data_IF_691840445143
#
_entry.id   IF_691840445143
#
_cell.length_a   1.000
_cell.length_b   1.000
_cell.length_c   1.000
_cell.angle_alpha   90.00
_cell.angle_beta   90.00
_cell.angle_gamma   90.00
#
_symmetry.space_group_name_H-M   'P 1'
#
loop_
_entity.id
_entity.type
_entity.pdbx_description
1 polymer ?
#
# COMPACT_ATOMS: atom_id res chain seq x y z
N UNK A 1 -68.49 -25.10 22.39
CA UNK A 1 -67.94 -23.86 22.74
C UNK A 1 -66.25 -23.96 23.37
N UNK A 2 -65.82 -25.16 23.40
CA UNK A 2 -64.10 -24.95 24.02
C UNK A 2 -63.50 -25.18 23.13
N UNK A 3 -63.53 -25.61 22.17
CA UNK A 3 -62.51 -26.07 20.76
C UNK A 3 -61.53 -24.16 20.36
N UNK A 4 -62.39 -23.53 20.68
CA UNK A 4 -61.04 -22.28 20.23
C UNK A 4 -60.42 -21.45 20.88
N UNK A 5 -60.49 -22.03 22.21
CA UNK A 5 -59.73 -21.12 22.76
C UNK A 5 -57.84 -21.97 23.06
N UNK A 6 -58.07 -23.16 22.74
CA UNK A 6 -56.77 -23.96 22.74
C UNK A 6 -55.88 -23.82 21.59
N UNK A 7 -56.63 -23.23 20.61
CA UNK A 7 -55.86 -22.99 19.11
C UNK A 7 -55.07 -21.57 19.26
N UNK A 8 -55.63 -20.59 19.78
CA UNK A 8 -54.75 -19.22 19.95
C UNK A 8 -53.57 -19.57 21.44
N UNK A 9 -53.83 -20.07 22.00
CA UNK A 9 -53.06 -20.47 23.42
C UNK A 9 -51.34 -20.68 22.83
N UNK A 10 -51.76 -22.51 21.59
CA UNK A 10 -50.63 -22.42 21.17
C UNK A 10 -49.48 -21.87 20.09
N UNK A 11 -49.85 -20.99 19.40
CA UNK A 11 -49.87 -19.94 18.82
C UNK A 11 -49.00 -18.76 19.10
N UNK A 12 -49.44 -18.58 20.54
CA UNK A 12 -48.25 -17.70 21.09
C UNK A 12 -47.47 -17.72 21.62
N UNK A 13 -47.18 -19.01 21.80
CA UNK A 13 -46.10 -20.16 22.59
C UNK A 13 -44.68 -20.18 21.41
N UNK A 14 -45.44 -20.69 20.52
CA UNK A 14 -44.42 -21.12 19.16
C UNK A 14 -43.83 -19.71 18.71
N UNK A 15 -44.27 -18.17 18.97
CA UNK A 15 -43.70 -17.00 18.08
C UNK A 15 -42.68 -16.94 19.19
N UNK A 16 -42.49 -17.53 20.42
CA UNK A 16 -40.63 -17.15 21.32
C UNK A 16 -40.12 -18.19 20.84
N UNK A 17 -39.95 -18.93 19.73
CA UNK A 17 -39.30 -19.82 19.26
C UNK A 17 -38.02 -19.15 18.35
N UNK A 18 -38.03 -17.79 17.95
CA UNK A 18 -36.93 -17.13 17.33
C UNK A 18 -37.07 -15.84 17.57
N UNK A 19 -36.61 -15.80 19.13
CA UNK A 19 -35.38 -14.86 19.60
C UNK A 19 -34.11 -15.34 19.66
N UNK A 20 -33.71 -15.25 18.48
CA UNK A 20 -32.30 -15.34 18.66
C UNK A 20 -31.84 -14.96 19.25
N UNK A 21 -30.71 -15.53 20.34
CA UNK A 21 -30.53 -15.07 21.06
C UNK A 21 -28.75 -14.07 20.67
N UNK A 22 -29.10 -13.06 20.88
CA UNK A 22 -28.23 -12.02 20.66
C UNK A 22 -27.56 -11.42 21.31
N UNK A 23 -26.48 -12.77 22.22
CA UNK A 23 -25.60 -12.41 23.35
C UNK A 23 -24.28 -12.71 23.00
N UNK A 24 -23.80 -12.42 21.92
CA UNK A 24 -22.65 -12.97 21.40
C UNK A 24 -22.11 -11.99 20.22
N UNK A 25 -22.02 -11.00 20.20
CA UNK A 25 -22.75 -9.32 19.13
C UNK A 25 -21.03 -8.84 19.27
N UNK A 26 -20.20 -9.25 20.30
CA UNK A 26 -18.46 -8.68 19.91
C UNK A 26 -17.76 -9.87 18.94
N UNK A 27 -18.03 -11.00 18.90
CA UNK A 27 -17.36 -11.72 18.13
C UNK A 27 -17.69 -11.70 16.22
N UNK A 28 -19.09 -11.05 16.12
CA UNK A 28 -19.51 -10.98 14.80
C UNK A 28 -19.20 -9.55 14.16
N UNK A 29 -19.31 -8.48 14.82
CA UNK A 29 -18.16 -7.20 14.74
C UNK A 29 -16.85 -6.96 14.51
N UNK A 30 -16.20 -8.03 14.28
CA UNK A 30 -14.96 -8.44 14.43
C UNK A 30 -14.52 -9.28 12.33
N UNK A 31 -15.42 -9.73 11.92
CA UNK A 31 -15.42 -10.37 11.10
C UNK A 31 -15.48 -9.53 9.99
N UNK A 32 -16.19 -8.90 9.58
CA UNK A 32 -16.51 -8.20 8.22
C UNK A 32 -15.25 -7.37 8.17
N UNK A 33 -14.95 -6.73 9.46
CA UNK A 33 -13.97 -6.16 9.91
C UNK A 33 -12.69 -6.47 8.58
N UNK A 34 -11.99 -7.63 9.22
CA UNK A 34 -11.22 -8.48 9.16
C UNK A 34 -11.23 -9.19 7.45
N UNK A 35 -12.06 -9.31 6.84
CA UNK A 35 -12.65 -9.44 5.63
C UNK A 35 -12.12 -8.11 4.74
N UNK A 36 -12.67 -7.00 5.25
CA UNK A 36 -12.27 -5.75 4.36
C UNK A 36 -11.03 -5.08 4.59
N UNK A 37 -9.65 -5.52 6.02
CA UNK A 37 -8.45 -5.50 5.96
C UNK A 37 -7.78 -5.93 5.29
N UNK A 38 -8.04 -7.67 4.93
CA UNK A 38 -7.75 -8.49 4.04
C UNK A 38 -7.66 -8.18 2.58
N UNK A 39 -8.68 -7.45 2.42
CA UNK A 39 -8.93 -6.93 1.10
C UNK A 39 -7.96 -6.18 0.51
N UNK A 40 -8.17 -4.65 1.73
CA UNK A 40 -7.01 -3.94 1.49
C UNK A 40 -5.57 -4.33 1.76
N UNK A 41 -5.19 -5.12 2.30
CA UNK A 41 -3.76 -5.40 2.39
C UNK A 41 -3.77 -6.35 1.55
N UNK A 42 -4.02 -7.27 0.99
CA UNK A 42 -3.80 -8.07 -0.39
C UNK A 42 -3.72 -6.97 -1.75
N UNK A 43 -4.78 -5.63 -1.79
CA UNK A 43 -4.37 -5.19 -2.83
C UNK A 43 -3.28 -3.99 -2.82
N UNK A 44 -2.96 -3.74 -1.17
CA UNK A 44 -1.52 -3.07 -1.41
C UNK A 44 -0.23 -4.56 -1.57
N UNK A 45 -0.02 -5.51 -1.52
CA UNK A 45 0.71 -6.58 -1.75
C UNK A 45 0.87 -6.80 -2.92
N UNK A 46 -0.27 -6.84 -3.93
CA UNK A 46 0.12 -7.10 -5.38
C UNK A 46 0.91 -5.87 -6.16
N UNK A 47 0.10 -4.89 -5.42
CA UNK A 47 0.24 -3.58 -6.53
C UNK A 47 2.42 -3.05 -5.96
N UNK A 48 2.38 -3.22 -4.43
CA UNK A 48 4.06 -2.92 -3.65
C UNK A 48 5.13 -4.23 -4.40
N UNK A 49 4.06 -5.01 -4.42
CA UNK A 49 5.17 -6.43 -4.93
C UNK A 49 5.77 -6.11 -6.36
N UNK A 50 4.63 -5.84 -7.15
CA UNK A 50 4.88 -5.67 -8.71
C UNK A 50 5.64 -4.59 -8.38
N UNK A 51 5.27 -3.46 -8.46
CA UNK A 51 6.52 -2.41 -8.52
C UNK A 51 7.33 -2.06 -7.90
N UNK A 52 7.71 -2.64 -6.52
CA UNK A 52 9.15 -3.26 -5.83
C UNK A 52 9.86 -3.43 -6.71
N UNK A 53 9.36 -5.17 -6.75
CA UNK A 53 10.24 -5.69 -8.07
C UNK A 53 10.31 -5.19 -8.86
N UNK A 54 9.70 -4.50 -10.44
CA UNK A 54 9.88 -3.69 -10.98
C UNK A 54 11.47 -2.96 -11.00
N UNK A 55 10.83 -1.78 -9.78
CA UNK A 55 12.27 -0.69 -9.81
C UNK A 55 13.56 -1.65 -8.93
N UNK A 56 13.41 -2.51 -8.21
CA UNK A 56 14.79 -3.73 -8.01
C UNK A 56 15.30 -4.11 -9.00
N UNK A 57 14.61 -4.52 -9.92
CA UNK A 57 14.93 -5.32 -10.89
C UNK A 57 16.01 -4.60 -11.84
N UNK A 58 15.39 -3.53 -12.07
CA UNK A 58 15.99 -2.46 -12.89
C UNK A 58 17.26 -1.71 -12.67
N UNK A 59 17.14 -1.69 -11.42
CA UNK A 59 18.45 -1.05 -10.73
C UNK A 59 19.54 -2.26 -10.34
N UNK A 60 18.53 -3.43 -10.19
CA UNK A 60 20.02 -4.45 -10.41
C UNK A 60 20.66 -4.59 -11.64
N UNK A 61 20.06 -4.46 -12.90
CA UNK A 61 20.12 -4.51 -14.27
C UNK A 61 21.66 -3.10 -14.33
N UNK A 62 20.91 -1.64 -13.73
CA UNK A 62 21.76 -0.84 -14.13
C UNK A 62 23.49 -0.56 -13.10
N UNK A 63 23.35 -1.32 -12.43
CA UNK A 63 24.69 -1.78 -11.41
C UNK A 63 25.59 -2.56 -12.01
N UNK A 64 24.86 -3.62 -13.06
CA UNK A 64 26.07 -4.18 -13.45
C UNK A 64 26.96 -3.93 -14.01
N UNK A 65 26.84 -2.63 -14.41
CA UNK A 65 27.96 -1.67 -15.33
C UNK A 65 27.95 -0.13 -14.81
N UNK A 66 29.45 0.04 -14.63
CA UNK A 66 29.44 1.15 -14.06
C UNK A 66 29.24 2.46 -14.62
N UNK A 67 29.36 2.14 -16.17
CA UNK A 67 29.39 3.72 -16.87
C UNK A 67 27.50 3.42 -16.97
N UNK A 68 26.91 2.81 -17.17
CA UNK A 68 25.43 2.95 -17.06
C UNK A 68 25.23 3.34 -16.01
N UNK A 69 25.54 2.92 -14.49
CA UNK A 69 24.70 3.33 -13.51
C UNK A 69 25.33 4.80 -12.98
N UNK A 70 25.89 5.32 -13.66
CA UNK A 70 26.68 6.54 -13.65
C UNK A 70 25.77 7.56 -14.22
N UNK A 71 25.39 7.15 -15.79
CA UNK A 71 24.36 7.82 -16.63
C UNK A 71 23.04 7.72 -15.95
N UNK A 72 22.38 6.56 -15.63
CA UNK A 72 21.36 6.69 -14.98
C UNK A 72 21.13 6.98 -13.79
N UNK A 73 21.71 6.80 -12.75
CA UNK A 73 21.63 7.72 -11.46
C UNK A 73 22.10 9.04 -10.88
N UNK A 74 23.18 9.33 -11.60
CA UNK A 74 24.13 10.80 -11.43
C UNK A 74 22.90 11.91 -11.93
N UNK A 75 21.92 11.64 -12.91
CA UNK A 75 20.83 12.57 -13.51
C UNK A 75 20.05 12.88 -12.67
N UNK A 76 19.66 12.01 -11.56
CA UNK A 76 18.97 11.68 -10.33
C UNK A 76 19.62 12.37 -9.29
N UNK A 77 20.32 12.23 -8.95
CA UNK A 77 21.19 12.12 -7.98
C UNK A 77 21.16 14.31 -7.77
N UNK A 78 21.83 14.31 -9.01
CA UNK A 78 22.11 16.26 -9.36
C UNK A 78 20.60 16.73 -9.30
N UNK A 79 19.48 16.03 -9.71
CA UNK A 79 18.07 17.03 -9.02
C UNK A 79 17.79 16.73 -7.96
N UNK A 80 17.92 16.04 -6.87
CA UNK A 80 18.23 16.08 -5.60
C UNK A 80 18.76 16.54 -5.04
N UNK A 81 20.56 16.64 -5.05
CA UNK A 81 21.52 17.32 -4.62
C UNK A 81 22.28 17.98 -5.56
N UNK A 82 22.77 18.82 -5.18
CA UNK A 82 23.96 20.09 -6.24
C UNK A 82 25.25 19.06 -6.12
N UNK A 83 25.94 18.70 -7.46
CA UNK A 83 27.31 18.27 -7.14
C UNK A 83 27.35 17.17 -6.37
N UNK A 84 26.34 16.05 -6.43
CA UNK A 84 26.17 14.77 -5.61
C UNK A 84 27.88 14.33 -5.97
N UNK A 85 28.93 13.57 -5.05
CA UNK A 85 29.89 12.76 -4.89
C UNK A 85 29.75 11.42 -5.71
N UNK A 86 30.12 11.14 -6.23
CA UNK A 86 30.49 9.75 -6.95
C UNK A 86 29.73 8.31 -6.34
N UNK A 87 30.49 8.45 -4.94
CA UNK A 87 30.26 7.48 -4.13
C UNK A 87 29.11 7.28 -3.81
N UNK A 88 28.84 8.74 -3.22
CA UNK A 88 27.32 8.52 -3.03
C UNK A 88 26.56 8.66 -3.95
N UNK A 89 26.19 8.95 -5.31
CA UNK A 89 25.70 8.39 -5.95
C UNK A 89 25.66 6.53 -6.40
N UNK A 90 27.07 6.01 -6.06
CA UNK A 90 27.11 4.71 -6.25
C UNK A 90 26.47 3.71 -5.13
N UNK A 91 25.91 4.96 -3.87
CA UNK A 91 25.02 4.18 -3.00
C UNK A 91 23.87 4.40 -3.08
N UNK A 92 23.23 4.73 -3.86
CA UNK A 92 21.91 5.38 -4.10
C UNK A 92 20.49 3.96 -4.41
N UNK A 93 21.29 3.29 -5.11
CA UNK A 93 19.96 1.78 -5.52
C UNK A 93 20.15 1.46 -3.60
N UNK A 94 20.94 1.16 -2.35
CA UNK A 94 20.62 0.53 -1.49
C UNK A 94 20.13 2.00 -0.95
N UNK A 95 19.96 3.15 -0.94
CA UNK A 95 19.07 4.26 -0.57
C UNK A 95 17.78 3.86 -0.95
N UNK A 96 17.60 3.93 -2.09
CA UNK A 96 16.26 3.81 -2.86
C UNK A 96 15.54 2.41 -2.24
N UNK A 97 16.51 0.85 -2.04
CA UNK A 97 15.97 0.12 -1.85
C UNK A 97 15.31 0.26 -0.38
N UNK A 98 15.84 0.95 0.50
CA UNK A 98 15.49 1.62 2.29
C UNK A 98 14.26 2.21 2.10
N UNK A 99 14.56 3.09 0.91
CA UNK A 99 13.23 3.82 1.19
C UNK A 99 11.74 3.15 0.67
N UNK A 100 11.80 2.02 -0.35
CA UNK A 100 10.99 1.07 -0.46
C UNK A 100 10.25 0.21 0.41
N UNK A 101 11.47 -0.03 1.47
CA UNK A 101 11.10 -1.31 2.16
C UNK A 101 10.48 -0.01 3.03
N UNK A 102 10.90 0.79 3.78
CA UNK A 102 10.25 2.24 4.54
C UNK A 102 8.69 2.54 3.88
N UNK A 103 8.61 2.68 3.16
CA UNK A 103 6.93 3.05 2.02
C UNK A 103 5.70 1.77 2.50
N UNK A 104 6.57 0.95 2.20
CA UNK A 104 5.66 -0.09 2.71
C UNK A 104 5.20 -0.56 3.73
N UNK A 105 6.33 -0.70 4.60
CA UNK A 105 6.15 -1.10 6.47
C UNK A 105 5.10 0.28 6.62
N UNK A 106 5.12 1.90 6.23
CA UNK A 106 4.28 3.44 6.65
C UNK A 106 3.23 2.53 5.93
N UNK A 107 2.98 2.40 5.05
CA UNK A 107 1.52 1.95 4.08
C UNK A 107 0.81 0.65 5.26
N UNK A 108 1.38 -0.26 5.52
CA UNK A 108 0.59 -1.15 5.97
C UNK A 108 0.63 -1.11 7.69
N UNK A 109 1.51 -0.24 8.13
CA UNK A 109 1.15 -0.15 9.60
C UNK A 109 -0.18 1.10 10.14
N UNK A 110 -0.33 1.61 8.45
CA UNK A 110 -1.99 2.15 8.77
C UNK A 110 -3.15 1.64 7.82
N UNK A 111 -3.06 0.59 7.38
CA UNK A 111 -4.35 -0.24 6.73
C UNK A 111 -4.95 0.02 7.93
N UNK A 112 -5.01 -0.88 8.55
CA UNK A 112 -5.84 -1.08 10.27
C UNK A 112 -6.02 -0.06 10.71
N UNK A 113 -5.67 1.17 10.72
CA UNK A 113 -5.90 1.98 11.11
C UNK A 113 -7.34 2.79 10.85
N UNK A 114 -6.82 3.08 9.30
CA UNK A 114 -7.52 3.67 8.38
C UNK A 114 -8.57 2.76 8.02
N UNK A 115 -8.83 1.40 7.87
CA UNK A 115 -9.73 0.79 7.65
C UNK A 115 -10.69 0.57 9.05
N UNK A 116 -10.22 0.50 10.42
CA UNK A 116 -10.83 0.77 11.21
C UNK A 116 -11.82 1.85 11.50
N UNK A 117 -11.25 3.08 11.48
CA UNK A 117 -11.81 4.48 11.68
C UNK A 117 -12.95 4.41 10.34
N UNK A 118 -12.65 4.08 9.31
CA UNK A 118 -13.92 4.15 8.24
C UNK A 118 -14.96 3.25 8.49
N UNK A 119 -14.19 2.15 8.74
CA UNK A 119 -15.69 1.16 8.72
C UNK A 119 -16.37 1.03 9.65
N UNK A 120 -15.97 1.68 11.29
CA UNK A 120 -17.02 1.95 12.35
C UNK A 120 -18.15 2.75 12.09
N UNK A 121 -18.38 3.94 10.87
CA UNK A 121 -19.21 4.55 10.27
C UNK A 121 -20.43 3.84 9.63
N UNK A 122 -20.24 2.60 8.96
CA UNK A 122 -20.48 1.70 8.36
C UNK A 122 -21.47 0.29 8.33
N UNK A 123 -20.49 -0.03 9.33
CA UNK A 123 -20.47 -1.67 10.11
C UNK A 123 -22.47 -1.50 10.42
N UNK A 124 -22.76 -1.29 11.03
CA UNK A 124 -24.34 -1.76 11.72
C UNK A 124 -25.44 -1.16 10.35
N UNK A 125 -25.20 -0.44 8.95
CA UNK A 125 -25.84 -0.05 8.22
C UNK A 125 -25.93 -1.31 6.99
N UNK A 126 -24.32 -1.77 6.77
CA UNK A 126 -23.77 -2.93 5.87
C UNK A 126 -24.65 -4.31 6.46
N UNK A 127 -24.21 -4.81 7.82
CA UNK A 127 -24.63 -5.92 8.25
C UNK A 127 -26.41 -5.81 8.30
N UNK A 128 -27.26 -4.57 8.58
CA UNK A 128 -28.64 -4.65 8.26
C UNK A 128 -28.93 -4.83 6.76
N UNK A 129 -28.23 -4.35 5.89
CA UNK A 129 -28.54 -4.29 4.48
C UNK A 129 -28.33 -5.98 4.06
N UNK A 130 -27.44 -6.51 4.39
CA UNK A 130 -27.17 -7.91 4.08
C UNK A 130 -28.56 -8.73 4.96
N UNK A 131 -28.58 -8.91 5.73
CA UNK A 131 -29.27 -9.75 6.82
C UNK A 131 -31.12 -9.63 6.03
N UNK A 132 -31.26 -8.22 6.15
CA UNK A 132 -32.55 -7.75 5.63
C UNK A 132 -32.65 -8.79 4.65
N UNK A 133 -31.40 -8.27 3.26
CA UNK A 133 -31.73 -9.54 1.95
C UNK A 133 -31.85 -10.73 1.92
N UNK A 134 -31.39 -11.19 2.84
CA UNK A 134 -31.24 -13.31 2.83
C UNK A 134 -32.46 -13.29 3.96
N UNK A 135 -33.16 -12.59 4.80
CA UNK A 135 -34.12 -13.32 5.24
C UNK A 135 -35.19 -12.86 4.00
N UNK A 136 -35.39 -11.84 2.71
CA UNK A 136 -36.56 -11.74 2.09
C UNK A 136 -36.21 -12.40 1.15
N UNK A 137 -34.95 -13.16 0.87
CA UNK A 137 -34.75 -14.32 0.02
C UNK A 137 -34.38 -13.78 -1.27
N UNK A 138 -33.79 -12.67 -1.45
CA UNK A 138 -33.11 -11.96 -2.38
C UNK A 138 -32.76 -12.30 -3.14
N UNK A 139 -31.93 -12.44 -4.62
CA UNK A 139 -30.89 -13.05 -5.21
C UNK A 139 -29.82 -12.35 -4.79
N UNK A 140 -28.79 -12.96 -4.89
CA UNK A 140 -27.53 -12.93 -4.58
C UNK A 140 -26.92 -11.57 -5.05
N UNK A 141 -27.21 -11.63 -6.37
CA UNK A 141 -26.44 -10.75 -7.00
C UNK A 141 -26.98 -9.36 -7.32
N UNK A 142 -28.33 -9.14 -7.03
CA UNK A 142 -29.41 -8.00 -6.05
C UNK A 142 -28.28 -7.56 -4.96
N UNK A 143 -28.18 -8.45 -3.99
CA UNK A 143 -27.86 -8.03 -2.80
C UNK A 143 -25.97 -7.25 -3.17
N UNK A 144 -25.24 -8.04 -3.68
CA UNK A 144 -23.89 -7.68 -3.89
C UNK A 144 -23.99 -6.18 -4.99
N UNK A 145 -24.97 -5.91 -5.77
CA UNK A 145 -25.38 -4.80 -6.29
C UNK A 145 -24.81 -3.53 -5.03
N UNK A 146 -26.37 -3.80 -4.24
CA UNK A 146 -26.96 -2.93 -3.39
C UNK A 146 -25.98 -2.64 -2.27
N UNK A 147 -24.66 -3.76 -1.98
CA UNK A 147 -24.02 -3.84 -1.74
C UNK A 147 -22.49 -2.85 -1.93
N UNK A 148 -22.42 -3.43 -3.24
CA UNK A 148 -20.96 -2.39 -3.79
C UNK A 148 -21.24 -1.08 -3.69
N UNK A 149 -22.54 -0.71 -3.94
CA UNK A 149 -23.18 1.14 -3.84
C UNK A 149 -22.95 1.69 -2.60
N UNK A 150 -23.48 0.95 -1.44
CA UNK A 150 -22.71 1.42 -0.33
C UNK A 150 -21.48 1.21 -0.39
N UNK A 151 -20.43 0.29 -0.37
CA UNK A 151 -18.94 0.40 0.01
C UNK A 151 -18.50 1.47 -0.98
N UNK A 152 -18.78 1.79 -1.84
CA UNK A 152 -18.14 3.19 -2.93
C UNK A 152 -17.71 3.99 -2.31
N UNK A 153 -18.54 4.45 -1.55
CA UNK A 153 -18.32 5.88 -0.30
C UNK A 153 -17.10 5.15 0.37
N UNK A 154 -16.94 4.26 1.24
CA UNK A 154 -16.18 3.63 2.09
C UNK A 154 -14.69 3.23 1.65
N UNK A 155 -14.78 2.94 0.59
CA UNK A 155 -14.00 2.12 -0.56
C UNK A 155 -12.87 3.50 -0.45
N UNK A 156 -13.70 4.58 -1.23
CA UNK A 156 -13.06 5.45 -1.78
C UNK A 156 -12.21 6.30 -0.52
N UNK A 157 -12.81 6.64 0.51
CA UNK A 157 -12.23 7.08 1.66
C UNK A 157 -11.23 6.44 2.23
N UNK A 158 -11.22 4.88 2.36
CA UNK A 158 -9.94 4.12 2.52
C UNK A 158 -8.80 4.84 2.13
N UNK A 159 -9.25 4.58 0.49
CA UNK A 159 -8.30 4.82 -0.84
C UNK A 159 -7.87 6.13 -0.99
N UNK A 160 -8.29 6.78 -0.50
CA UNK A 160 -7.85 8.59 -0.10
C UNK A 160 -6.66 8.53 0.57
N UNK A 161 -7.11 7.64 1.80
CA UNK A 161 -6.25 7.71 3.08
C UNK A 161 -4.59 7.27 2.67
N UNK A 162 -5.11 6.21 1.70
CA UNK A 162 -3.57 5.15 1.76
C UNK A 162 -3.03 5.95 0.95
N UNK A 163 -3.58 7.10 -0.54
CA UNK A 163 -3.05 7.30 -0.98
C UNK A 163 -2.43 8.60 -0.75
N UNK A 164 -3.18 9.45 0.44
CA UNK A 164 -2.26 10.05 1.00
C UNK A 164 -1.28 10.14 1.81
N UNK A 165 -0.96 8.70 2.63
CA UNK A 165 0.77 8.35 2.96
C UNK A 165 1.41 7.77 2.32
N UNK A 166 1.11 7.62 1.28
CA UNK A 166 2.27 7.72 0.25
C UNK A 166 2.07 9.16 -0.28
N UNK A 167 1.76 9.60 -0.35
CA UNK A 167 2.20 11.35 -0.26
C UNK A 167 2.95 11.65 0.22
N UNK A 168 2.36 11.74 1.48
CA UNK A 168 3.05 11.86 2.91
C UNK A 168 4.58 11.80 3.31
N UNK A 169 4.54 10.30 2.86
CA UNK A 169 5.91 9.41 2.83
C UNK A 169 6.85 10.34 2.16
N UNK A 170 7.09 11.32 1.17
CA UNK A 170 7.56 11.60 0.62
C UNK A 170 9.45 11.23 -0.05
N UNK A 171 8.76 10.29 -0.90
CA UNK A 171 10.22 9.47 -0.88
C UNK A 171 11.14 9.95 -1.69
N UNK A 172 11.25 10.29 -2.50
CA UNK A 172 11.98 11.91 -3.00
C UNK A 172 12.94 12.43 -2.24
N UNK A 173 12.44 13.54 -1.22
CA UNK A 173 13.46 14.08 -0.10
C UNK A 173 13.77 12.68 1.13
N UNK A 174 13.58 11.63 1.59
CA UNK A 174 13.83 10.64 1.93
C UNK A 174 15.74 10.37 1.26
N UNK A 175 15.29 10.09 0.19
CA UNK A 175 16.26 9.76 -0.73
C UNK A 175 17.36 10.74 -0.75
N UNK A 176 17.15 12.12 -0.99
CA UNK A 176 17.82 13.76 -0.98
C UNK A 176 18.35 13.54 0.41
N UNK A 177 17.83 13.28 1.47
CA UNK A 177 18.18 13.43 3.23
C UNK A 177 19.28 12.25 3.20
N UNK A 178 19.73 11.12 2.57
CA UNK A 178 20.36 9.90 2.32
C UNK A 178 21.15 10.52 1.56
N UNK A 179 21.32 10.91 0.58
CA UNK A 179 22.21 11.72 -0.29
C UNK A 179 23.05 12.55 0.20
N UNK A 180 22.13 13.87 1.03
CA UNK A 180 23.28 14.71 1.87
C UNK A 180 23.52 14.26 3.19
N UNK A 181 23.32 13.06 4.08
CA UNK A 181 24.08 12.39 5.06
C UNK A 181 25.18 12.12 4.37
N UNK A 182 25.24 11.09 3.36
CA UNK A 182 26.08 10.84 2.47
C UNK A 182 27.85 11.52 2.28
N UNK A 183 26.71 12.42 1.79
CA UNK A 183 28.25 13.87 1.20
C UNK A 183 28.55 14.55 2.18
N UNK A 184 28.28 14.63 3.50
CA UNK A 184 28.43 15.51 4.92
C UNK A 184 29.72 14.78 5.35
N UNK A 185 29.78 13.71 4.79
CA UNK A 185 31.37 12.49 5.37
C UNK A 185 32.44 12.90 4.73
N UNK A 186 31.76 13.82 3.38
CA UNK A 186 33.55 14.46 2.47
C UNK A 186 33.26 15.68 2.52
N UNK A 187 32.69 16.51 2.81
CA UNK A 187 32.37 17.29 2.90
C UNK A 187 32.86 18.37 4.25
N UNK A 188 33.05 17.32 5.47
CA UNK A 188 33.56 18.21 6.95
C UNK A 188 35.16 18.53 6.77
N UNK A 189 35.65 19.18 7.04
CA UNK A 189 36.83 19.64 7.36
C UNK A 189 37.91 18.81 8.14
N UNK A 190 38.78 18.79 7.19
CA UNK A 190 39.30 17.24 8.03
C UNK A 190 39.97 17.54 9.41
N UNK A 191 39.24 16.44 9.93
CA UNK A 191 40.06 16.38 11.05
C UNK A 191 41.27 14.94 11.00
N UNK A 192 42.44 15.12 11.65
CA UNK A 192 43.63 14.11 11.51
C UNK A 192 43.40 12.85 11.18
N UNK A 193 43.49 12.49 10.24
CA UNK A 193 44.05 11.21 9.91
C UNK A 193 44.35 9.91 10.52
N UNK A 194 43.14 9.52 11.55
CA UNK A 194 43.47 7.89 12.15
C UNK A 194 42.05 7.14 11.58
N UNK A 195 42.09 7.16 10.13
CA UNK A 195 41.49 5.76 9.37
C UNK A 195 41.41 5.98 7.64
N UNK A 196 42.33 6.43 7.31
CA UNK A 196 42.79 6.55 5.87
C UNK A 196 42.91 5.10 5.14
N UNK A 197 43.21 4.07 5.56
CA UNK A 197 42.96 3.30 5.13
C UNK A 197 41.62 2.15 4.77
N UNK A 198 40.67 3.15 5.62
CA UNK A 198 39.17 2.31 5.15
C UNK A 198 38.46 3.16 3.92
N UNK A 199 38.72 4.51 3.79
CA UNK A 199 38.43 5.42 2.97
C UNK A 199 38.89 5.18 1.42
N UNK A 200 40.38 3.86 1.41
CA UNK A 200 41.07 4.14 0.62
C UNK A 200 40.51 2.31 -0.05
N UNK A 201 39.79 1.84 0.36
CA UNK A 201 39.52 0.61 -0.16
C UNK A 201 38.25 1.07 -0.82
N UNK A 202 37.07 1.90 -0.38
CA UNK A 202 35.97 2.26 -1.21
C UNK A 202 36.43 3.05 -2.18
N UNK A 203 37.24 3.79 -2.22
CA UNK A 203 37.71 4.56 -3.46
C UNK A 203 38.71 3.71 -4.60
N UNK A 204 39.22 2.35 -4.27
CA UNK A 204 40.22 1.75 -4.99
C UNK A 204 39.38 0.96 -5.83
N UNK A 205 37.77 0.25 -5.56
CA UNK A 205 37.28 0.05 -5.72
C UNK A 205 36.24 0.97 -7.51
N UNK A 206 36.46 1.96 -7.24
CA UNK A 206 35.90 3.29 -8.02
C UNK A 206 36.86 3.69 -9.08
N UNK A 207 38.32 3.01 -8.95
CA UNK A 207 39.04 3.87 -10.00
C UNK A 207 39.72 2.98 -10.74
N UNK A 208 39.18 2.28 -10.82
CA UNK A 208 39.59 0.72 -11.85
C UNK A 208 38.53 0.49 -12.94
N UNK A 209 37.70 1.18 -13.64
CA UNK A 209 38.01 0.79 -15.22
C UNK A 209 37.21 2.45 -15.63
N UNK A 210 38.71 2.70 -16.79
CA UNK A 210 38.98 3.98 -17.48
C UNK A 210 37.76 3.75 -18.73
N UNK A 211 37.14 5.04 -19.97
CA UNK A 211 37.72 6.08 -20.12
C UNK A 211 36.85 6.70 -20.88
N UNK A 212 36.77 7.76 -21.19
CA UNK A 212 35.99 9.09 -21.65
C UNK A 212 35.35 8.87 -23.26
N UNK A 213 34.02 8.33 -23.18
CA UNK A 213 33.53 8.18 -24.81
C UNK A 213 32.18 9.39 -24.46
N UNK A 214 32.46 10.45 -25.15
CA UNK A 214 31.47 10.99 -26.09
C UNK A 214 29.96 11.12 -25.60
N UNK A 215 29.72 12.66 -25.43
CA UNK A 215 28.30 12.61 -25.33
C UNK A 215 27.67 12.47 -26.69
N UNK A 216 26.71 12.03 -26.51
CA UNK A 216 25.49 11.67 -27.31
C UNK A 216 24.77 10.72 -27.34
N UNK A 217 23.49 11.07 -27.37
CA UNK A 217 22.18 10.25 -26.91
C UNK A 217 21.72 9.58 -25.68
N UNK A 218 21.24 9.90 -24.91
CA UNK A 218 20.32 9.84 -24.11
C UNK A 218 19.13 11.28 -24.01
N UNK A 219 18.72 11.47 -25.18
CA UNK A 219 17.31 12.23 -25.54
C UNK A 219 16.15 12.23 -24.85
N UNK A 220 15.60 12.61 -24.08
CA UNK A 220 14.41 13.02 -23.82
C UNK A 220 13.31 12.02 -23.17
N UNK A 221 13.17 11.56 -22.01
CA UNK A 221 11.89 12.44 -21.18
C UNK A 221 11.84 12.43 -19.75
N UNK A 222 11.18 13.30 -20.08
CA UNK A 222 11.79 13.90 -18.82
C UNK A 222 11.09 13.81 -17.41
N UNK A 223 11.27 12.46 -16.93
CA UNK A 223 10.48 11.88 -15.63
C UNK A 223 11.92 10.55 -15.37
N UNK A 224 12.24 11.09 -14.60
CA UNK A 224 13.45 10.47 -13.91
C UNK A 224 12.96 9.11 -13.39
N UNK A 225 13.92 7.94 -13.02
CA UNK A 225 13.47 6.52 -12.86
C UNK A 225 12.63 6.50 -11.59
N UNK A 226 12.97 7.22 -10.78
CA UNK A 226 12.25 7.48 -9.42
C UNK A 226 10.91 8.37 -9.69
N UNK A 227 10.65 9.27 -10.33
CA UNK A 227 9.52 9.95 -10.37
C UNK A 227 8.69 9.02 -11.32
N UNK A 228 8.83 8.18 -12.45
CA UNK A 228 8.37 7.30 -13.21
C UNK A 228 7.05 6.10 -12.22
N UNK A 229 8.38 5.95 -10.92
CA UNK A 229 8.00 4.32 -10.45
C UNK A 229 7.10 5.28 -9.50
N UNK A 230 7.48 6.32 -8.49
CA UNK A 230 5.76 6.88 -7.83
C UNK A 230 5.04 7.13 -8.60
N UNK A 231 4.91 7.77 -9.57
CA UNK A 231 3.65 8.16 -10.89
C UNK A 231 3.18 6.64 -10.82
N UNK A 232 3.68 5.83 -11.33
CA UNK A 232 3.08 4.18 -11.81
C UNK A 232 2.28 4.12 -10.27
N UNK A 233 3.44 3.53 -9.42
CA UNK A 233 2.65 3.18 -7.90
C UNK A 233 1.29 3.83 -7.40
N UNK A 234 1.14 4.95 -7.76
CA UNK A 234 0.69 6.04 -7.17
C UNK A 234 -0.88 5.61 -8.77
N UNK A 235 -0.77 5.91 -9.23
CA UNK A 235 -1.81 5.92 -10.74
C UNK A 235 -2.67 4.29 -10.43
N UNK A 236 -1.48 3.15 -10.24
CA UNK A 236 -2.14 2.03 -9.84
C UNK A 236 -3.05 1.69 -8.77
N UNK A 237 -2.04 2.27 -7.57
CA UNK A 237 -2.67 2.16 -6.12
C UNK A 237 -4.30 2.81 -6.20
N UNK A 238 -4.20 3.89 -7.02
CA UNK A 238 -5.83 4.99 -7.03
C UNK A 238 -6.73 3.81 -7.82
N UNK A 239 -6.12 3.30 -9.19
CA UNK A 239 -6.88 3.01 -10.26
C UNK A 239 -7.92 1.02 -9.38
N UNK A 240 -6.21 0.68 -8.39
CA UNK A 240 -7.11 -0.58 -7.68
C UNK A 240 -7.86 -0.65 -6.73
N UNK A 241 -7.24 0.36 -5.62
CA UNK A 241 -7.79 0.67 -4.83
C UNK A 241 -9.49 1.61 -5.13
N UNK A 242 -9.77 2.20 -5.98
CA UNK A 242 -10.91 2.37 -6.09
C UNK A 242 -11.53 1.53 -7.06
N UNK A 243 -11.01 0.49 -7.59
CA UNK A 243 -12.12 -0.47 -8.74
C UNK A 243 -12.27 -1.62 -8.14
N UNK A 244 -12.05 -1.91 -7.22
CA UNK A 244 -12.57 -3.44 -6.57
C UNK A 244 -13.35 -3.59 -5.74
N UNK A 245 -14.30 -2.03 -5.53
CA UNK A 245 -15.59 -2.32 -4.42
C UNK A 245 -16.07 -3.51 -4.87
N UNK A 246 -16.72 -4.31 -6.01
CA UNK A 246 -17.73 -5.23 -6.25
C UNK A 246 -16.91 -6.22 -5.48
N UNK A 247 -15.16 -6.62 -5.41
CA UNK A 247 -14.71 -8.04 -4.50
C UNK A 247 -14.28 -7.51 -3.12
N UNK A 248 -14.54 -6.22 -3.04
CA UNK A 248 -14.70 -5.52 -1.20
C UNK A 248 -16.36 -6.43 -0.70
N UNK A 249 -16.96 -5.93 -1.50
CA UNK A 249 -18.46 -6.57 -1.54
C UNK A 249 -18.51 -8.01 -1.07
N UNK A 250 -18.02 -8.28 -2.12
CA UNK A 250 -17.70 -10.27 -2.51
C UNK A 250 -17.45 -10.59 -0.94
N UNK A 251 -16.25 -10.27 -1.15
CA UNK A 251 -15.51 -10.94 0.87
C UNK A 251 -16.66 -10.87 1.30
N UNK A 252 -17.22 -9.34 1.79
CA UNK A 252 -18.16 -9.28 2.98
C UNK A 252 -19.05 -9.62 2.83
N UNK A 253 -19.79 -9.77 1.84
CA UNK A 253 -21.36 -10.79 1.56
C UNK A 253 -21.05 -12.45 2.17
N UNK A 254 -19.85 -12.68 1.46
CA UNK A 254 -19.47 -14.21 1.86
C UNK A 254 -19.55 -14.80 3.12
N UNK A 255 -18.41 -13.63 3.68
CA UNK A 255 -17.84 -13.57 5.30
C UNK A 255 -19.60 -13.64 6.04
N UNK A 256 -20.11 -13.10 6.05
CA UNK A 256 -21.81 -13.01 6.22
C UNK A 256 -22.47 -14.06 6.29
N UNK A 257 -22.72 -14.15 5.00
CA UNK A 257 -23.81 -15.24 4.09
C UNK A 257 -23.24 -16.74 4.90
N UNK A 258 -21.88 -16.60 4.82
CA UNK A 258 -21.71 -17.99 5.23
C UNK A 258 -21.20 -18.53 6.40
N UNK A 259 -20.83 -17.56 6.92
CA UNK A 259 -19.68 -17.29 8.03
C UNK A 259 -20.69 -17.05 9.79
N UNK A 260 -22.15 -16.54 9.37
CA UNK A 260 -23.02 -16.08 10.18
C UNK A 260 -23.40 -17.23 10.95
#
# INVERSE_FOLDING_TARGET
MISFVFICLFFITTLQALQVNFASSSSKDLLNRDSALSHYQSVLDDILSQHNEGLLTDLSMIIKDTDTMYAVLRPQASYLLEDPQDVCVAQMPGMIATQIHELSNTLYAQVDAIVLDSWRASDTEIRQLILNAINQGSWEQDVLDELADHLEMVNMEIADRLLNVVHEFDFLDKIKWSLVKCQAVFDAPSQPANSLTEKIWTAILVSLRNEPLSEDRITSSGHGLLNRYLSELVLDLQGELYGRTFELATSIYEDLAFNA
#
